data_IF_569429135997
#
_entry.id   IF_569429135997
#
_cell.length_a   1.000
_cell.length_b   1.000
_cell.length_c   1.000
_cell.angle_alpha   90.00
_cell.angle_beta   90.00
_cell.angle_gamma   90.00
#
_symmetry.space_group_name_H-M   'P 1'
#
loop_
_entity.id
_entity.type
_entity.pdbx_description
1 polymer ?
#
# COMPACT_ATOMS: atom_id res chain seq x y z
N UNK A 1 -12.56 -12.45 -4.64
CA UNK A 1 -11.19 -11.85 -4.22
C UNK A 1 -10.33 -13.08 -3.10
N UNK A 2 -9.29 -12.89 -3.51
CA UNK A 2 -8.25 -13.83 -3.24
C UNK A 2 -8.08 -13.44 -1.20
N UNK A 3 -8.72 -14.47 -0.51
CA UNK A 3 -8.38 -14.13 0.86
C UNK A 3 -7.14 -14.72 1.30
N UNK A 4 -6.62 -14.23 2.25
CA UNK A 4 -5.09 -14.05 2.66
C UNK A 4 -4.78 -15.46 3.42
N UNK A 5 -4.37 -16.05 3.04
CA UNK A 5 -3.61 -17.36 3.99
C UNK A 5 -2.79 -17.39 4.53
N UNK A 6 -2.66 -17.31 5.82
CA UNK A 6 -1.18 -17.35 6.56
C UNK A 6 -0.89 -18.77 6.77
N UNK A 7 0.65 -18.60 6.52
CA UNK A 7 1.12 -20.09 6.54
C UNK A 7 3.02 -19.75 7.34
N UNK A 8 2.95 -20.84 8.45
CA UNK A 8 3.81 -20.65 9.06
C UNK A 8 4.93 -21.76 8.69
N UNK A 9 6.21 -20.90 7.84
CA UNK A 9 7.31 -21.71 7.38
C UNK A 9 7.88 -22.18 8.10
N UNK A 10 9.01 -23.12 8.43
CA UNK A 10 9.73 -23.73 9.30
C UNK A 10 10.70 -22.70 9.43
N UNK A 11 11.58 -22.74 10.67
CA UNK A 11 12.63 -22.01 10.94
C UNK A 11 13.76 -22.32 10.09
N UNK A 12 14.40 -21.57 9.76
CA UNK A 12 15.57 -21.54 8.90
C UNK A 12 16.81 -22.27 9.42
N UNK A 13 16.81 -21.54 10.73
CA UNK A 13 18.60 -21.74 11.56
C UNK A 13 18.29 -23.63 11.96
N UNK A 14 16.66 -24.13 12.26
CA UNK A 14 16.76 -25.50 11.95
C UNK A 14 17.10 -26.69 10.94
N UNK A 15 16.53 -25.76 10.10
CA UNK A 15 16.65 -26.78 8.79
C UNK A 15 18.33 -26.34 8.26
N UNK A 16 18.57 -25.15 8.72
CA UNK A 16 19.95 -25.69 8.23
C UNK A 16 20.94 -26.91 8.69
N UNK A 17 20.58 -26.87 10.29
CA UNK A 17 21.54 -27.70 10.81
C UNK A 17 20.76 -29.43 10.20
N UNK A 18 19.82 -29.55 9.92
CA UNK A 18 18.90 -31.10 9.09
C UNK A 18 19.89 -31.30 7.75
N UNK A 19 19.80 -29.97 7.08
CA UNK A 19 20.71 -29.99 5.71
C UNK A 19 22.22 -30.39 5.84
N UNK A 20 22.90 -29.82 6.57
CA UNK A 20 24.10 -30.30 6.86
C UNK A 20 24.66 -31.39 7.67
N UNK A 21 23.92 -32.47 8.36
CA UNK A 21 23.92 -33.38 8.60
C UNK A 21 23.33 -34.27 7.50
N UNK A 22 22.07 -34.14 7.25
CA UNK A 22 21.81 -34.78 5.48
C UNK A 22 23.20 -34.81 4.79
N UNK A 23 23.84 -33.45 4.36
CA UNK A 23 24.78 -33.20 3.50
C UNK A 23 26.50 -34.21 3.94
N UNK A 24 26.97 -34.14 5.44
CA UNK A 24 27.67 -35.35 5.94
C UNK A 24 27.34 -36.62 5.55
N UNK A 25 26.02 -36.87 6.05
CA UNK A 25 25.78 -38.39 5.61
C UNK A 25 25.38 -38.74 4.22
N UNK A 26 25.29 -38.05 3.59
CA UNK A 26 25.35 -38.34 2.00
C UNK A 26 26.97 -38.57 1.72
N UNK A 27 27.68 -37.39 1.78
CA UNK A 27 29.16 -37.73 1.45
C UNK A 27 29.78 -38.88 2.23
N UNK A 28 29.56 -39.14 3.28
CA UNK A 28 29.98 -40.42 4.10
C UNK A 28 29.55 -41.52 3.27
N UNK A 29 28.34 -41.62 3.00
CA UNK A 29 27.70 -42.48 1.86
C UNK A 29 28.44 -42.78 0.71
N UNK A 30 28.62 -41.84 0.56
CA UNK A 30 29.44 -41.95 -1.13
C UNK A 30 30.93 -42.76 -0.77
N UNK A 31 31.59 -42.18 0.44
CA UNK A 31 32.95 -42.75 0.43
C UNK A 31 33.23 -44.18 0.76
N UNK A 32 31.88 -44.72 2.08
CA UNK A 32 32.17 -46.01 2.83
C UNK A 32 31.14 -46.80 2.21
N UNK A 33 29.88 -46.65 1.24
CA UNK A 33 28.95 -47.46 0.94
C UNK A 33 29.52 -48.27 -0.27
N UNK A 34 29.45 -49.61 -0.61
CA UNK A 34 29.24 -50.06 -1.75
C UNK A 34 29.06 -49.53 -2.89
N UNK A 35 29.65 -49.97 -3.70
CA UNK A 35 29.26 -48.93 -5.50
C UNK A 35 27.85 -49.30 -5.64
N UNK A 36 27.42 -50.22 -5.53
CA UNK A 36 25.94 -50.08 -6.00
C UNK A 36 25.02 -49.22 -5.52
N UNK A 37 25.53 -48.97 -4.33
CA UNK A 37 24.72 -47.81 -3.72
C UNK A 37 25.14 -46.63 -3.56
N UNK A 38 26.19 -46.43 -4.10
CA UNK A 38 26.84 -44.85 -4.22
C UNK A 38 25.67 -44.10 -5.32
N UNK A 39 25.15 -44.47 -6.42
CA UNK A 39 24.02 -43.68 -6.81
C UNK A 39 22.97 -42.92 -5.97
N UNK A 40 22.30 -43.60 -5.20
CA UNK A 40 21.91 -43.50 -3.99
C UNK A 40 22.13 -42.40 -3.21
N UNK A 41 23.61 -42.28 -2.47
CA UNK A 41 24.24 -41.58 -1.86
C UNK A 41 23.79 -40.35 -2.80
N UNK A 42 24.73 -40.34 -3.67
CA UNK A 42 25.01 -38.95 -5.21
C UNK A 42 23.43 -38.49 -4.59
N UNK A 43 22.14 -39.23 -5.13
CA UNK A 43 20.70 -39.08 -5.72
C UNK A 43 20.66 -37.74 -4.00
N UNK A 44 20.67 -38.32 -2.82
CA UNK A 44 20.60 -37.48 -1.76
C UNK A 44 21.09 -36.50 -1.44
N UNK A 45 22.97 -36.26 -1.70
CA UNK A 45 23.38 -34.80 -2.13
C UNK A 45 22.89 -33.79 -3.21
N UNK A 46 22.48 -34.44 -4.13
CA UNK A 46 21.95 -33.80 -5.10
C UNK A 46 20.52 -32.71 -4.77
N UNK A 47 19.87 -34.01 -3.72
CA UNK A 47 18.16 -33.53 -3.29
C UNK A 47 18.44 -32.37 -2.01
N UNK A 48 19.83 -32.33 -1.20
CA UNK A 48 20.00 -31.46 -0.41
C UNK A 48 20.35 -30.39 -1.10
N UNK A 49 21.23 -30.39 -1.70
CA UNK A 49 21.74 -29.60 -2.35
C UNK A 49 20.56 -28.10 -3.32
N UNK A 50 19.54 -28.74 -3.82
CA UNK A 50 17.97 -28.33 -3.94
C UNK A 50 17.50 -27.52 -3.25
N UNK A 51 17.24 -28.53 -1.57
CA UNK A 51 16.65 -27.61 -0.56
C UNK A 51 17.04 -26.96 -0.23
N UNK A 52 18.46 -26.41 -0.59
CA UNK A 52 19.35 -25.12 0.08
C UNK A 52 18.79 -23.81 -0.95
N UNK A 53 17.72 -23.97 -1.86
CA UNK A 53 17.23 -23.28 -2.40
C UNK A 53 16.21 -22.82 -1.94
N UNK A 54 15.37 -23.26 -1.11
CA UNK A 54 14.52 -23.17 -0.14
C UNK A 54 14.28 -22.21 1.26
N UNK A 55 16.00 -21.55 0.96
CA UNK A 55 16.06 -20.51 1.93
C UNK A 55 15.63 -19.24 1.85
N UNK A 56 14.78 -18.09 2.63
CA UNK A 56 14.52 -16.83 2.36
C UNK A 56 14.39 -16.15 3.89
N UNK A 57 14.79 -15.15 3.54
CA UNK A 57 14.71 -14.08 4.88
C UNK A 57 13.30 -12.83 4.52
N UNK A 58 12.88 -12.96 5.57
CA UNK A 58 11.52 -12.23 6.10
C UNK A 58 12.12 -11.08 7.04
N UNK A 59 12.28 -10.08 6.71
CA UNK A 59 12.01 -8.48 7.58
C UNK A 59 11.09 -8.30 8.22
N UNK A 60 11.75 -7.59 9.55
CA UNK A 60 10.06 -6.89 9.85
C UNK A 60 9.48 -6.16 9.66
N UNK A 61 8.04 -5.77 9.71
CA UNK A 61 7.38 -5.54 8.64
C UNK A 61 7.39 -5.79 7.28
N UNK A 62 7.83 -6.74 6.73
CA UNK A 62 7.62 -7.15 5.79
C UNK A 62 6.64 -8.27 5.74
N UNK A 63 5.92 -8.99 4.55
CA UNK A 63 5.66 -10.75 4.24
C UNK A 63 5.99 -11.02 2.93
N UNK A 64 6.49 -12.44 2.96
CA UNK A 64 6.93 -12.92 1.97
C UNK A 64 5.30 -13.82 1.25
N UNK A 65 4.69 -13.34 0.15
CA UNK A 65 4.12 -14.28 -0.64
C UNK A 65 4.73 -15.20 -0.90
N UNK A 66 3.77 -16.25 -1.23
CA UNK A 66 4.53 -17.97 -1.54
C UNK A 66 3.74 -18.60 -2.87
N UNK A 67 4.11 -18.81 -3.78
CA UNK A 67 3.43 -19.17 -5.18
C UNK A 67 4.52 -20.31 -5.31
N UNK A 68 3.12 -21.54 -5.77
CA UNK A 68 3.64 -22.61 -6.47
C UNK A 68 3.73 -22.87 -7.93
N UNK A 69 4.44 -22.62 -9.30
CA UNK A 69 3.91 -22.83 -10.43
C UNK A 69 2.84 -22.17 -10.71
N UNK A 70 2.50 -20.81 -10.61
CA UNK A 70 1.38 -19.85 -10.29
C UNK A 70 0.48 -19.76 -9.63
N UNK A 71 0.19 -20.91 -8.72
CA UNK A 71 -0.98 -21.00 -7.61
C UNK A 71 -0.79 -20.91 -6.31
N UNK A 72 -1.05 -19.40 -5.94
CA UNK A 72 -1.20 -19.04 -4.43
C UNK A 72 -1.12 -20.00 -3.57
N UNK A 73 -0.33 -20.27 -2.59
CA UNK A 73 0.00 -21.16 -1.48
C UNK A 73 -0.43 -20.51 -0.40
N UNK A 74 0.15 -19.02 -0.12
CA UNK A 74 0.04 -18.69 1.53
C UNK A 74 0.74 -17.16 1.44
N UNK A 75 0.63 -16.81 2.57
CA UNK A 75 1.67 -15.57 2.88
C UNK A 75 2.39 -15.61 4.38
N UNK A 76 4.00 -15.35 4.79
CA UNK A 76 4.38 -15.48 5.18
C UNK A 76 4.93 -14.53 6.34
N UNK A 77 4.27 -14.41 7.20
CA UNK A 77 4.73 -13.12 8.43
C UNK A 77 6.07 -13.30 9.52
N UNK A 78 6.32 -14.83 9.60
CA UNK A 78 7.31 -14.36 10.60
C UNK A 78 8.71 -13.86 9.82
N UNK A 79 9.31 -13.20 10.87
CA UNK A 79 10.83 -12.42 10.61
C UNK A 79 11.88 -13.49 10.99
N UNK A 80 12.99 -12.99 10.36
CA UNK A 80 14.00 -13.71 10.64
C UNK A 80 14.13 -14.87 9.24
N UNK A 81 14.94 -15.86 9.03
CA UNK A 81 15.32 -16.66 8.32
C UNK A 81 14.48 -17.64 8.38
N UNK A 82 13.81 -17.93 7.14
CA UNK A 82 12.50 -19.07 6.85
C UNK A 82 13.29 -20.03 5.97
N UNK A 83 12.73 -21.30 5.82
CA UNK A 83 12.90 -22.15 4.50
C UNK A 83 11.15 -22.94 4.38
N UNK A 84 10.68 -22.97 3.15
CA UNK A 84 10.09 -23.57 2.65
C UNK A 84 10.33 -24.43 1.47
N UNK A 85 9.33 -24.58 0.72
CA UNK A 85 9.22 -25.48 -0.53
C UNK A 85 10.62 -24.71 -1.37
N UNK A 86 11.61 -25.56 -1.75
CA UNK A 86 12.15 -24.72 -3.11
C UNK A 86 11.89 -24.43 -4.27
N UNK A 87 10.84 -25.25 -4.45
CA UNK A 87 10.03 -24.46 -6.00
C UNK A 87 9.08 -23.65 -5.70
N UNK A 88 8.95 -23.01 -4.44
CA UNK A 88 8.05 -21.79 -4.28
C UNK A 88 8.90 -20.35 -4.84
N UNK A 89 8.08 -19.66 -5.78
CA UNK A 89 8.73 -18.48 -6.01
C UNK A 89 7.89 -17.85 -4.85
N UNK A 90 9.04 -16.26 -4.56
CA UNK A 90 8.58 -15.62 -3.07
C UNK A 90 8.62 -14.16 -3.47
N UNK A 91 7.45 -13.29 -3.26
CA UNK A 91 7.55 -12.20 -3.43
C UNK A 91 7.12 -11.44 -2.11
N UNK A 92 8.41 -10.68 -2.05
CA UNK A 92 8.16 -9.82 -0.49
C UNK A 92 7.19 -8.40 -0.73
N UNK A 93 6.46 -8.62 -0.13
CA UNK A 93 5.94 -7.19 0.03
C UNK A 93 5.77 -6.51 1.39
N UNK A 94 6.20 -4.90 1.32
CA UNK A 94 6.40 -4.12 3.00
C UNK A 94 5.12 -3.48 3.26
N UNK A 95 5.19 -3.61 4.97
CA UNK A 95 4.08 -3.77 5.63
C UNK A 95 4.26 -2.34 6.06
N UNK A 96 5.30 -2.13 5.88
CA UNK A 96 5.78 -0.20 6.50
C UNK A 96 4.37 0.72 6.38
N UNK A 97 4.30 1.57 6.93
CA UNK A 97 3.49 3.09 6.91
C UNK A 97 4.46 3.64 5.46
N UNK A 98 3.49 4.14 4.65
CA UNK A 98 3.65 5.07 3.03
C UNK A 98 3.37 6.31 3.20
N UNK A 99 3.60 7.26 2.32
CA UNK A 99 3.39 8.64 2.61
C UNK A 99 2.96 8.85 0.95
N UNK A 100 2.49 8.57 0.30
CA UNK A 100 1.91 9.57 -1.17
C UNK A 100 1.35 11.02 -1.16
N UNK A 101 2.15 12.08 -1.53
CA UNK A 101 1.66 13.34 -1.84
C UNK A 101 0.86 13.36 -3.24
N UNK A 102 0.34 14.07 -3.65
CA UNK A 102 -0.48 14.27 -5.13
C UNK A 102 0.49 15.52 -5.49
N UNK A 103 0.43 15.63 -7.17
CA UNK A 103 1.05 16.83 -7.54
C UNK A 103 -0.53 17.76 -7.44
N UNK A 104 -0.42 19.02 -7.54
CA UNK A 104 -0.87 20.10 -7.46
C UNK A 104 -1.73 19.97 -8.60
N UNK A 105 -3.24 20.11 -8.49
CA UNK A 105 -4.07 20.00 -9.71
C UNK A 105 -4.82 21.28 -9.67
N UNK A 106 -5.17 21.35 -10.65
CA UNK A 106 -6.62 22.26 -11.21
C UNK A 106 -7.66 21.55 -11.39
N UNK A 107 -8.44 22.05 -10.50
CA UNK A 107 -9.75 21.28 -10.47
C UNK A 107 -10.81 22.73 -10.33
N UNK A 108 -12.07 22.51 -11.05
CA UNK A 108 -13.15 23.51 -10.63
C UNK A 108 -14.02 22.70 -9.54
N UNK A 109 -14.59 23.19 -8.42
CA UNK A 109 -15.30 23.56 -7.52
C UNK A 109 -16.76 23.47 -7.86
N UNK A 110 -17.49 22.90 -6.97
CA UNK A 110 -18.88 22.68 -7.17
C UNK A 110 -19.63 24.31 -7.65
N UNK A 111 -18.87 25.12 -7.27
CA UNK A 111 -19.40 26.48 -7.73
C UNK A 111 -18.84 26.87 -9.16
N UNK A 112 -17.96 25.90 -9.88
CA UNK A 112 -17.55 25.98 -11.09
C UNK A 112 -16.08 27.59 -10.94
N UNK A 113 -15.15 27.78 -9.63
CA UNK A 113 -14.29 28.44 -9.73
C UNK A 113 -13.03 27.31 -10.02
N UNK A 114 -12.25 27.47 -10.70
CA UNK A 114 -10.79 26.69 -10.77
C UNK A 114 -10.21 27.06 -9.61
N UNK A 115 -9.67 25.91 -8.71
CA UNK A 115 -9.05 25.92 -7.78
C UNK A 115 -7.93 24.70 -8.21
N UNK A 116 -6.68 25.21 -6.86
CA UNK A 116 -4.76 23.75 -7.04
C UNK A 116 -5.84 23.52 -5.64
N UNK A 117 -5.43 22.06 -5.77
CA UNK A 117 -5.83 21.22 -4.81
C UNK A 117 -4.46 20.36 -4.96
N UNK A 118 -3.83 20.01 -3.51
CA UNK A 118 -3.02 18.75 -3.24
C UNK A 118 -3.76 18.34 -1.93
N UNK A 119 -2.85 16.91 -1.61
CA UNK A 119 -3.38 16.02 -0.54
C UNK A 119 -2.13 14.83 -0.70
N UNK A 120 -2.04 15.01 1.13
CA UNK A 120 -1.17 13.56 1.68
C UNK A 120 -1.84 12.66 1.98
N UNK A 121 -1.58 11.38 1.88
CA UNK A 121 -2.87 10.20 2.24
C UNK A 121 -0.92 9.31 2.86
N UNK A 122 -1.56 8.70 3.66
CA UNK A 122 -0.52 7.97 4.59
C UNK A 122 -1.41 6.73 4.90
N UNK A 123 -0.67 5.41 3.97
CA UNK A 123 -1.31 4.59 3.87
C UNK A 123 -0.58 2.67 4.27
N UNK A 124 -1.03 1.82 4.51
CA UNK A 124 -0.18 0.46 4.13
C UNK A 124 -0.09 -0.34 3.67
N UNK A 125 -0.18 -1.29 3.44
CA UNK A 125 -0.77 -3.12 3.20
C UNK A 125 -0.58 -3.55 4.40
N UNK A 126 -2.20 -4.00 4.10
CA UNK A 126 -2.47 -4.99 5.38
C UNK A 126 -2.92 -6.61 4.54
N UNK A 127 -3.53 -6.64 3.12
CA UNK A 127 -3.48 -7.86 2.76
C UNK A 127 -2.69 -8.06 1.89
N UNK A 128 -1.38 -8.57 1.40
CA UNK A 128 -0.19 -8.96 1.07
C UNK A 128 -0.62 -9.70 -0.45
N UNK A 129 -1.34 -10.62 -0.32
CA UNK A 129 -2.08 -11.17 -1.25
C UNK A 129 -3.01 -11.02 -2.19
N UNK A 130 -3.75 -9.96 -1.78
CA UNK A 130 -5.03 -9.02 -2.39
C UNK A 130 -3.86 -7.61 -3.30
N UNK A 131 -2.82 -7.25 -2.18
CA UNK A 131 -1.87 -6.11 -3.42
C UNK A 131 -0.92 -6.96 -4.58
N UNK A 132 -0.69 -8.52 -4.16
CA UNK A 132 0.20 -8.89 -5.66
C UNK A 132 -0.55 -9.19 -6.50
N UNK A 133 -1.56 -10.02 -6.28
CA UNK A 133 -2.67 -10.52 -7.16
C UNK A 133 -3.86 -10.02 -7.93
N UNK A 134 -4.18 -8.67 -7.32
CA UNK A 134 -5.83 -8.09 -7.58
C UNK A 134 -5.68 -7.36 -8.36
N UNK A 135 -4.26 -6.54 -8.16
CA UNK A 135 -3.09 -4.89 -9.00
C UNK A 135 -2.15 -5.52 -9.40
N UNK A 136 -1.86 -5.10 -10.90
CA UNK A 136 -0.42 -4.92 -11.26
C UNK A 136 0.87 -3.92 -10.13
N UNK A 137 0.31 -3.34 -9.93
CA UNK A 137 1.40 -2.47 -9.17
C UNK A 137 0.63 -1.77 -7.71
N UNK A 138 0.40 -1.93 -6.75
CA UNK A 138 -0.23 -1.63 -5.87
C UNK A 138 0.35 0.07 -5.35
N UNK A 139 1.68 0.02 -5.50
CA UNK A 139 1.91 1.43 -5.49
C UNK A 139 1.22 2.73 -6.26
N UNK A 140 1.94 2.39 -7.85
CA UNK A 140 0.67 3.14 -8.92
C UNK A 140 -0.57 3.36 -8.14
N UNK A 141 -0.77 2.30 -8.42
CA UNK A 141 -2.46 2.31 -7.79
C UNK A 141 -3.49 2.66 -7.20
N UNK A 142 -2.65 2.99 -5.73
CA UNK A 142 -2.86 4.06 -4.11
C UNK A 142 -2.50 5.27 -5.16
N UNK A 143 -1.64 5.75 -6.13
CA UNK A 143 -0.92 7.09 -6.44
C UNK A 143 -3.03 7.33 -7.43
N UNK A 144 -3.03 6.71 -8.34
CA UNK A 144 -3.62 7.04 -9.38
C UNK A 144 -5.26 7.37 -8.96
N UNK A 145 -5.22 6.20 -7.99
CA UNK A 145 -6.79 6.26 -6.88
C UNK A 145 -7.09 7.48 -6.07
N UNK A 146 -6.07 7.59 -5.44
CA UNK A 146 -5.94 8.62 -4.53
C UNK A 146 -6.12 10.31 -5.33
N UNK A 147 -5.22 10.13 -6.19
CA UNK A 147 -5.60 11.66 -6.96
C UNK A 147 -7.25 11.48 -7.86
N UNK A 148 -7.63 10.87 -8.26
CA UNK A 148 -8.75 10.68 -8.41
C UNK A 148 -9.95 10.63 -7.64
N UNK A 149 -9.92 10.58 -6.57
CA UNK A 149 -10.33 10.84 -5.09
C UNK A 149 -10.50 12.38 -5.05
N UNK A 150 -9.28 12.69 -4.77
CA UNK A 150 -9.01 13.89 -4.67
C UNK A 150 -9.75 15.04 -5.49
N UNK A 151 -9.68 14.79 -6.90
CA UNK A 151 -10.25 15.43 -7.73
C UNK A 151 -11.76 15.52 -8.02
N UNK A 152 -12.35 14.61 -7.29
CA UNK A 152 -14.00 14.18 -7.24
C UNK A 152 -14.39 14.89 -6.19
N UNK A 153 -13.49 14.75 -4.81
CA UNK A 153 -13.77 15.53 -3.48
C UNK A 153 -13.97 17.06 -4.20
N UNK A 154 -13.00 17.70 -4.73
CA UNK A 154 -12.37 19.14 -4.98
C UNK A 154 -14.13 19.37 -5.68
N UNK A 155 -14.55 18.65 -7.27
CA UNK A 155 -15.67 18.67 -7.99
C UNK A 155 -16.84 18.60 -7.02
N UNK A 156 -16.66 18.29 -5.86
CA UNK A 156 -18.55 17.73 -5.16
C UNK A 156 -18.64 18.70 -4.38
N UNK A 157 -17.52 19.68 -4.11
CA UNK A 157 -17.76 20.56 -2.91
C UNK A 157 -17.41 21.99 -2.97
N UNK A 158 -17.97 23.07 -2.85
CA UNK A 158 -17.52 24.37 -2.48
C UNK A 158 -15.96 24.66 -2.32
N UNK A 159 -15.34 25.38 -2.76
CA UNK A 159 -14.11 25.94 -1.86
C UNK A 159 -14.28 26.94 -0.56
N UNK A 160 -14.96 27.42 -0.71
CA UNK A 160 -15.71 28.87 0.64
C UNK A 160 -16.90 28.51 0.37
N UNK A 161 -17.74 28.19 1.89
CA UNK A 161 -18.90 28.64 2.10
C UNK A 161 -19.86 29.68 1.68
N UNK A 162 -20.59 29.35 0.66
CA UNK A 162 -21.89 30.26 0.64
C UNK A 162 -22.95 30.54 1.69
N UNK A 163 -23.26 31.40 2.22
CA UNK A 163 -24.66 31.87 3.03
C UNK A 163 -25.47 30.41 3.33
N UNK A 164 -25.44 29.74 2.42
CA UNK A 164 -26.31 28.25 2.07
C UNK A 164 -26.44 27.03 2.27
N UNK A 165 -24.31 27.09 2.31
CA UNK A 165 -23.59 25.99 2.18
C UNK A 165 -23.08 25.24 3.90
N UNK A 166 -23.32 23.89 4.05
CA UNK A 166 -23.06 23.38 5.27
C UNK A 166 -21.44 23.04 5.60
N UNK A 167 -20.88 22.35 4.68
CA UNK A 167 -19.95 21.99 4.17
C UNK A 167 -18.89 22.70 3.13
N UNK A 168 -17.60 23.33 3.31
CA UNK A 168 -17.06 23.28 2.19
C UNK A 168 -15.46 23.25 2.47
N UNK A 169 -14.39 22.77 1.48
CA UNK A 169 -13.00 22.41 1.35
C UNK A 169 -12.61 23.60 2.23
N UNK A 170 -12.48 24.54 2.49
CA UNK A 170 -11.74 25.35 3.34
C UNK A 170 -12.44 25.24 4.94
N UNK A 171 -13.70 25.57 4.81
CA UNK A 171 -13.97 26.21 6.39
C UNK A 171 -14.41 24.34 7.02
N UNK A 172 -14.63 23.57 6.68
CA UNK A 172 -14.77 22.18 7.19
C UNK A 172 -13.87 20.89 6.91
N UNK A 173 -12.99 21.46 7.34
CA UNK A 173 -11.43 20.85 7.10
C UNK A 173 -11.04 19.04 7.77
N UNK A 174 -11.61 18.75 9.15
CA UNK A 174 -11.89 17.69 9.64
C UNK A 174 -12.96 16.97 9.21
N UNK A 175 -14.59 17.11 8.34
CA UNK A 175 -15.26 16.34 7.64
C UNK A 175 -15.03 16.30 6.14
N UNK A 176 -14.28 17.39 5.75
CA UNK A 176 -13.76 17.10 3.83
C UNK A 176 -12.20 15.97 4.26
N UNK A 177 -11.36 16.00 5.46
CA UNK A 177 -10.79 15.37 5.62
C UNK A 177 -10.77 13.86 5.80
N UNK A 178 -12.41 13.86 6.67
CA UNK A 178 -12.79 11.93 6.69
C UNK A 178 -13.59 11.83 6.16
N UNK A 179 -13.85 12.64 5.02
CA UNK A 179 -14.78 12.25 3.56
C UNK A 179 -13.43 11.42 2.45
N UNK A 180 -12.55 12.07 2.58
CA UNK A 180 -11.21 12.41 1.24
C UNK A 180 -11.02 10.77 2.08
N UNK A 181 -10.78 10.22 2.96
CA UNK A 181 -9.97 9.44 3.69
C UNK A 181 -11.04 8.30 3.16
N UNK A 182 -12.79 8.47 3.46
CA UNK A 182 -13.73 7.10 3.42
C UNK A 182 -13.48 7.20 1.26
N UNK A 183 -13.00 7.94 0.94
CA UNK A 183 -13.51 7.92 -0.81
C UNK A 183 -12.66 7.27 -1.08
N UNK A 184 -10.88 7.54 -0.85
CA UNK A 184 -9.88 7.02 -1.27
C UNK A 184 -10.14 5.44 -0.44
N UNK A 185 -10.07 4.98 0.46
CA UNK A 185 -10.71 3.53 1.24
C UNK A 185 -11.53 2.77 0.37
N UNK A 186 -12.25 3.64 0.03
CA UNK A 186 -13.21 2.61 -0.94
C UNK A 186 -12.87 2.29 -1.99
N UNK A 187 -12.07 3.00 -3.01
CA UNK A 187 -11.26 2.84 -4.11
C UNK A 187 -10.50 1.76 -3.81
N UNK A 188 -9.63 1.87 -2.92
CA UNK A 188 -8.08 0.70 -2.67
C UNK A 188 -8.59 -0.01 -1.78
N UNK A 189 -9.82 -0.45 -1.86
CA UNK A 189 -10.56 -1.79 -1.08
C UNK A 189 -9.66 -3.26 -1.24
N UNK A 190 -9.94 -2.63 -2.83
CA UNK A 190 -9.69 -3.87 -4.09
C UNK A 190 -8.25 -4.38 -3.98
N UNK A 191 -7.28 -3.28 -3.79
CA UNK A 191 -5.85 -3.64 -3.30
C UNK A 191 -4.80 -4.04 -2.27
N UNK A 192 -5.82 -4.52 -1.66
CA UNK A 192 -5.38 -4.96 -0.06
C UNK A 192 -4.70 -3.65 1.00
N UNK A 193 -4.76 -2.50 0.61
CA UNK A 193 -4.29 -1.50 1.33
C UNK A 193 -5.44 -0.86 2.04
N UNK A 194 -5.22 0.05 3.30
CA UNK A 194 -5.45 0.66 4.22
C UNK A 194 -5.17 1.49 3.97
N UNK A 195 -5.65 2.94 4.62
CA UNK A 195 -5.73 4.21 4.45
C UNK A 195 -5.92 4.42 6.09
N UNK A 196 -4.51 4.90 6.72
CA UNK A 196 -4.44 5.71 7.83
C UNK A 196 -5.11 7.33 7.71
N UNK A 197 -4.59 8.01 7.00
CA UNK A 197 -4.68 9.13 6.99
C UNK A 197 -4.84 10.09 5.75
N UNK A 198 -5.86 10.68 5.32
CA UNK A 198 -5.53 11.60 4.31
C UNK A 198 -5.95 13.21 4.56
N UNK A 199 -4.91 13.90 4.34
CA UNK A 199 -4.69 15.62 4.45
C UNK A 199 -4.79 15.99 3.27
N UNK A 200 -5.48 17.40 3.05
CA UNK A 200 -5.61 18.40 2.19
C UNK A 200 -4.20 18.77 2.42
N UNK A 201 -3.38 19.19 1.38
CA UNK A 201 -1.83 19.79 2.30
C UNK A 201 -1.62 21.21 1.22
N UNK A 202 -2.46 21.00 0.04
CA UNK A 202 -2.63 22.33 -0.71
C UNK A 202 -3.93 23.03 -1.36
N UNK A 203 -4.71 23.88 -0.89
CA UNK A 203 -5.97 24.35 -1.10
C UNK A 203 -5.81 25.79 -1.46
N UNK A 204 -5.58 26.65 -2.88
CA UNK A 204 -6.11 28.34 -3.03
C UNK A 204 -6.93 28.10 -4.38
N UNK A 205 -7.88 29.11 -4.37
CA UNK A 205 -7.71 29.64 -6.02
C UNK A 205 -6.75 29.55 -7.08
N UNK A 206 -6.90 29.11 -7.90
CA UNK A 206 -6.16 29.18 -9.12
C UNK A 206 -5.61 30.82 -9.33
N UNK A 207 -4.51 30.33 -9.87
CA UNK A 207 -3.96 31.98 -9.90
C UNK A 207 -4.45 33.35 -10.96
N UNK A 208 -4.98 32.83 -12.23
CA UNK A 208 -6.08 33.44 -12.96
C UNK A 208 -7.21 34.19 -12.42
N UNK A 209 -8.13 33.53 -11.56
CA UNK A 209 -8.91 33.64 -10.15
C UNK A 209 -8.45 34.50 -8.75
N UNK A 210 -7.67 34.27 -8.34
CA UNK A 210 -6.84 34.69 -7.37
C UNK A 210 -7.71 36.21 -6.73
N UNK A 211 -7.43 37.08 -7.42
CA UNK A 211 -7.01 38.41 -7.56
C UNK A 211 -8.81 38.98 -7.66
N UNK A 212 -9.37 38.19 -8.19
CA UNK A 212 -11.08 38.75 -8.48
C UNK A 212 -11.63 37.89 -6.77
N UNK A 213 -11.18 37.18 -6.64
CA UNK A 213 -12.22 35.87 -5.84
C UNK A 213 -11.36 37.03 -4.41
N UNK A 214 -10.23 37.94 -4.33
CA UNK A 214 -9.89 38.18 -2.92
C UNK A 214 -10.94 39.36 -3.18
N UNK A 215 -10.99 40.61 -4.56
CA UNK A 215 -11.65 41.44 -4.29
C UNK A 215 -13.36 41.01 -3.85
N UNK A 216 -13.99 39.86 -4.20
CA UNK A 216 -15.27 39.48 -3.79
C UNK A 216 -15.36 39.61 -2.71
N UNK A 217 -14.34 38.60 -1.96
CA UNK A 217 -13.78 38.56 -0.07
C UNK A 217 -14.19 39.38 0.69
N UNK A 218 -13.58 40.79 -0.05
CA UNK A 218 -13.38 41.93 0.52
C UNK A 218 -14.82 42.53 0.54
N UNK A 219 -15.71 42.55 -0.58
CA UNK A 219 -16.58 43.41 -0.83
C UNK A 219 -17.45 42.75 0.09
N UNK A 220 -17.87 41.69 0.42
CA UNK A 220 -18.66 40.38 1.32
C UNK A 220 -18.54 40.84 2.54
N UNK A 221 -17.01 40.76 3.13
CA UNK A 221 -16.42 40.94 4.53
C UNK A 221 -17.24 42.87 4.67
N UNK A 222 -17.13 43.72 4.07
CA UNK A 222 -17.59 44.99 4.08
C UNK A 222 -18.83 45.12 4.04
N UNK A 223 -19.33 44.19 3.48
CA UNK A 223 -21.43 44.67 3.29
C UNK A 223 -21.71 43.43 4.84
N UNK A 224 -21.18 42.12 4.98
CA UNK A 224 -21.22 41.66 6.39
C UNK A 224 -20.94 42.50 8.01
N UNK A 225 -20.03 43.45 7.78
CA UNK A 225 -19.81 44.58 8.64
C UNK A 225 -20.65 45.75 8.76
N UNK A 226 -20.95 46.24 7.63
CA UNK A 226 -22.16 46.75 7.56
C UNK A 226 -23.64 46.46 8.26
N UNK A 227 -23.95 45.69 7.77
CA UNK A 227 -25.62 44.72 8.45
C UNK A 227 -25.27 45.09 9.69
N UNK A 228 -24.00 44.14 10.62
CA UNK A 228 -24.07 44.31 11.94
C UNK A 228 -23.74 45.22 12.89
N UNK A 229 -23.46 46.57 12.03
CA UNK A 229 -23.54 48.02 12.67
C UNK A 229 -25.09 48.23 12.55
N UNK A 230 -26.08 48.13 11.62
CA UNK A 230 -27.61 48.40 11.28
C UNK A 230 -28.33 48.04 12.57
N UNK A 231 -27.81 46.27 12.73
CA UNK A 231 -28.66 45.54 13.69
C UNK A 231 -28.43 46.37 15.01
#
# INVERSE_FOLDING_TARGET
>A
MLKERMINSKSGLGMIGVLLMLKILGIAGIALLPVILKPVALLLVIMVFVCWFGFYMVHPNQSAVLQLFGRYVGTDLNNGLRWANPFYSKQKVSLRVRNFESSKMKVNDNAGNPVEIAAVVVWKVVDSAEAVFEVDNYENFVSIQSESAIRHLASSYAYDAGNDETISLRSSTDEVTELLKQEIQARLNKAGVQVLEARISHLAYAAEIARAMLQRQQAEAIVAARQKIVE
#
